data_IF_606718599873
#
_entry.id   IF_606718599873
#
_cell.length_a   1.000
_cell.length_b   1.000
_cell.length_c   1.000
_cell.angle_alpha   90.00
_cell.angle_beta   90.00
_cell.angle_gamma   90.00
#
_symmetry.space_group_name_H-M   'P 1'
#
loop_
_entity.id
_entity.type
_entity.pdbx_description
1 polymer ?
#
# COMPACT_ATOMS: atom_id res chain seq x y z
N UNK A 1 -23.28 23.53 -49.16
CA UNK A 1 -22.98 23.94 -48.13
C UNK A 1 -21.30 23.53 -47.08
N UNK A 2 -20.56 24.26 -46.55
CA UNK A 2 -19.49 24.00 -46.44
C UNK A 2 -19.13 23.28 -44.98
N UNK A 3 -17.97 22.56 -45.12
CA UNK A 3 -17.54 21.06 -43.89
C UNK A 3 -17.62 21.96 -43.01
N UNK A 4 -17.34 23.15 -42.89
CA UNK A 4 -17.50 24.32 -40.95
C UNK A 4 -19.06 24.21 -40.74
N UNK A 5 -19.94 24.00 -41.66
CA UNK A 5 -21.75 24.02 -41.30
C UNK A 5 -21.71 22.93 -40.24
N UNK A 6 -20.85 21.53 -40.67
CA UNK A 6 -21.52 20.65 -40.29
C UNK A 6 -21.00 20.18 -38.80
N UNK A 7 -20.02 20.71 -38.74
CA UNK A 7 -18.99 20.65 -37.42
C UNK A 7 -19.85 21.53 -36.17
N UNK A 8 -20.56 22.39 -36.79
CA UNK A 8 -21.13 23.62 -35.60
C UNK A 8 -22.72 23.54 -34.95
N UNK A 9 -23.20 22.21 -35.63
CA UNK A 9 -24.54 21.91 -35.27
C UNK A 9 -25.07 21.23 -34.26
N UNK A 10 -24.10 21.07 -33.58
CA UNK A 10 -24.48 19.71 -31.98
C UNK A 10 -24.37 20.60 -31.17
N UNK A 11 -25.59 21.15 -30.13
CA UNK A 11 -25.43 21.68 -29.14
C UNK A 11 -25.07 21.20 -27.74
N UNK A 12 -24.32 22.15 -27.26
CA UNK A 12 -23.03 21.25 -26.08
C UNK A 12 -23.41 21.33 -24.85
N UNK A 13 -23.58 20.93 -23.95
CA UNK A 13 -23.84 20.46 -22.67
C UNK A 13 -23.84 21.78 -22.10
N UNK A 14 -23.36 22.69 -21.90
CA UNK A 14 -23.67 24.09 -21.54
C UNK A 14 -24.65 25.01 -21.87
N UNK A 15 -24.30 24.71 -23.32
CA UNK A 15 -25.84 25.48 -24.08
C UNK A 15 -27.14 24.48 -23.32
N UNK A 16 -26.89 23.33 -23.80
CA UNK A 16 -28.58 22.67 -23.16
C UNK A 16 -28.96 23.39 -21.68
N UNK A 17 -27.92 22.68 -20.95
CA UNK A 17 -28.00 23.65 -19.77
C UNK A 17 -28.44 24.69 -19.12
N UNK A 18 -28.22 25.39 -19.76
CA UNK A 18 -28.41 27.21 -20.32
C UNK A 18 -30.37 27.18 -20.50
N UNK A 19 -29.98 26.55 -21.57
CA UNK A 19 -31.38 26.59 -22.15
C UNK A 19 -32.78 26.18 -21.41
N UNK A 20 -32.39 25.10 -20.52
CA UNK A 20 -33.12 24.96 -19.31
C UNK A 20 -33.09 25.06 -18.29
N UNK A 21 -31.90 25.95 -18.21
CA UNK A 21 -32.46 26.36 -16.52
C UNK A 21 -31.63 25.74 -16.06
N UNK A 22 -31.14 24.35 -15.92
CA UNK A 22 -30.41 24.05 -14.71
C UNK A 22 -28.79 24.28 -14.21
N UNK A 23 -28.46 23.85 -13.24
CA UNK A 23 -27.35 24.70 -12.86
C UNK A 23 -26.97 23.19 -12.97
N UNK A 24 -25.17 22.94 -12.28
CA UNK A 24 -24.22 21.75 -12.25
C UNK A 24 -25.04 20.79 -11.16
N UNK A 25 -24.84 19.94 -11.53
CA UNK A 25 -25.68 18.36 -10.48
C UNK A 25 -27.03 18.14 -10.20
N UNK A 26 -27.98 18.59 -11.50
CA UNK A 26 -29.14 18.25 -11.25
C UNK A 26 -29.94 17.15 -11.32
N UNK A 27 -30.63 16.13 -10.52
CA UNK A 27 -31.17 15.34 -10.89
C UNK A 27 -32.07 14.87 -12.08
N UNK A 28 -32.53 13.65 -12.18
CA UNK A 28 -33.29 13.56 -13.66
C UNK A 28 -34.59 13.36 -13.39
N UNK A 29 -35.17 14.16 -11.95
CA UNK A 29 -36.79 14.55 -11.97
C UNK A 29 -36.44 16.39 -12.15
N UNK A 30 -35.42 16.60 -11.84
CA UNK A 30 -35.10 18.27 -11.81
C UNK A 30 -35.04 18.39 -13.47
N UNK A 31 -34.49 17.15 -14.17
CA UNK A 31 -34.48 17.24 -15.72
C UNK A 31 -35.65 17.39 -16.39
N UNK A 32 -36.21 16.16 -16.08
CA UNK A 32 -37.71 16.31 -16.51
C UNK A 32 -38.74 17.52 -16.40
N UNK A 33 -38.83 17.94 -15.13
CA UNK A 33 -39.52 19.37 -14.78
C UNK A 33 -38.90 20.64 -15.86
N UNK A 34 -37.83 20.46 -15.58
CA UNK A 34 -37.49 21.75 -16.29
C UNK A 34 -37.46 21.54 -18.23
N UNK A 35 -37.20 20.46 -18.62
CA UNK A 35 -37.72 20.14 -19.59
C UNK A 35 -39.18 20.67 -20.05
N UNK A 36 -40.62 19.98 -19.31
CA UNK A 36 -41.93 19.93 -19.23
C UNK A 36 -41.87 21.46 -19.02
N UNK A 37 -41.16 22.61 -18.26
CA UNK A 37 -41.60 23.69 -18.33
C UNK A 37 -40.97 24.49 -19.69
N UNK A 38 -39.71 24.26 -19.94
CA UNK A 38 -39.52 24.83 -21.19
C UNK A 38 -40.31 24.33 -22.53
N UNK A 39 -40.52 23.41 -22.70
CA UNK A 39 -41.66 22.53 -23.97
C UNK A 39 -42.83 23.47 -23.73
N UNK A 40 -43.61 23.49 -22.70
CA UNK A 40 -44.74 24.38 -22.68
C UNK A 40 -44.42 25.73 -23.18
N UNK A 41 -43.42 26.50 -23.04
CA UNK A 41 -43.20 27.76 -23.44
C UNK A 41 -42.74 27.88 -24.91
N UNK A 42 -42.15 26.62 -25.08
CA UNK A 42 -41.60 26.73 -26.40
C UNK A 42 -42.56 26.09 -27.84
N UNK A 43 -44.12 25.44 -27.07
CA UNK A 43 -44.94 24.76 -28.01
C UNK A 43 -45.53 25.60 -29.00
N UNK A 44 -45.21 24.91 -30.11
CA UNK A 44 -45.88 25.65 -31.00
C UNK A 44 -47.56 26.87 -30.84
N UNK A 45 -48.06 25.39 -30.55
CA UNK A 45 -49.67 25.71 -30.16
C UNK A 45 -50.20 26.59 -28.87
N UNK A 46 -48.58 26.87 -28.39
CA UNK A 46 -49.01 28.12 -27.01
C UNK A 46 -48.12 29.48 -27.48
N UNK A 47 -47.81 29.24 -28.81
CA UNK A 47 -47.25 30.94 -29.05
C UNK A 47 -45.98 31.12 -29.12
N UNK A 48 -45.09 29.56 -29.04
CA UNK A 48 -44.02 29.11 -29.55
C UNK A 48 -43.68 28.90 -31.09
N UNK A 49 -42.40 28.24 -31.34
CA UNK A 49 -42.33 28.06 -32.77
C UNK A 49 -41.99 26.34 -32.61
N UNK A 50 -41.82 25.35 -34.15
CA UNK A 50 -41.59 24.00 -34.14
C UNK A 50 -39.60 23.93 -34.06
N UNK A 51 -38.74 25.15 -34.07
CA UNK A 51 -37.86 25.50 -34.13
C UNK A 51 -37.21 25.74 -32.43
N UNK A 52 -38.30 26.38 -32.16
CA UNK A 52 -37.92 26.25 -30.18
C UNK A 52 -38.36 25.63 -29.68
N UNK A 53 -39.04 24.78 -30.12
CA UNK A 53 -39.42 23.53 -29.23
C UNK A 53 -38.53 22.04 -29.72
N UNK A 54 -37.69 22.05 -30.78
CA UNK A 54 -36.87 21.14 -31.36
C UNK A 54 -35.69 21.42 -30.86
N UNK A 55 -35.49 22.82 -29.73
CA UNK A 55 -34.18 23.00 -29.14
C UNK A 55 -34.08 22.24 -27.93
N UNK A 56 -35.53 22.68 -27.60
CA UNK A 56 -35.53 22.49 -25.95
C UNK A 56 -35.68 20.86 -26.26
N UNK A 57 -35.74 20.15 -27.50
CA UNK A 57 -36.05 18.84 -27.19
C UNK A 57 -34.35 18.35 -27.40
N UNK A 58 -33.37 19.01 -28.39
CA UNK A 58 -32.09 18.37 -28.27
C UNK A 58 -31.18 18.88 -27.10
N UNK A 59 -32.04 20.01 -26.51
CA UNK A 59 -31.10 20.02 -25.11
C UNK A 59 -31.65 18.95 -24.00
N UNK A 60 -32.81 18.50 -23.84
CA UNK A 60 -33.46 17.53 -23.13
C UNK A 60 -32.42 16.21 -23.81
N UNK A 61 -31.81 16.10 -24.80
CA UNK A 61 -31.32 14.78 -25.23
C UNK A 61 -30.17 14.76 -25.66
N UNK A 62 -29.50 15.76 -25.44
CA UNK A 62 -27.88 15.64 -24.69
C UNK A 62 -27.88 15.78 -23.50
N UNK A 63 -28.72 16.37 -22.98
CA UNK A 63 -28.59 16.24 -21.01
C UNK A 63 -29.21 14.66 -20.44
N UNK A 64 -29.84 13.72 -20.94
CA UNK A 64 -30.29 12.77 -20.55
C UNK A 64 -29.38 11.84 -21.03
N UNK A 65 -28.45 11.62 -21.73
CA UNK A 65 -27.33 11.09 -21.62
C UNK A 65 -26.36 11.28 -21.22
N UNK A 66 -25.89 12.74 -21.19
CA UNK A 66 -24.64 13.05 -19.85
C UNK A 66 -24.67 12.13 -19.02
N UNK A 67 -23.97 11.21 -18.74
CA UNK A 67 -23.38 10.90 -17.28
C UNK A 67 -22.99 11.55 -16.28
N UNK A 68 -23.65 13.01 -15.85
CA UNK A 68 -23.14 13.84 -15.32
C UNK A 68 -24.32 14.66 -14.81
N UNK A 69 -25.94 14.37 -14.66
CA UNK A 69 -26.77 14.76 -13.99
C UNK A 69 -26.63 14.56 -12.50
N UNK A 70 -26.11 13.59 -12.32
CA UNK A 70 -26.21 13.18 -10.79
C UNK A 70 -24.72 13.98 -10.53
N UNK A 71 -24.39 14.94 -9.73
CA UNK A 71 -23.12 14.63 -9.05
C UNK A 71 -22.20 14.16 -8.97
N UNK A 72 -21.16 13.72 -9.88
CA UNK A 72 -20.62 12.68 -10.13
C UNK A 72 -19.88 12.29 -9.12
N UNK A 73 -19.40 13.21 -7.77
CA UNK A 73 -19.11 13.05 -6.62
C UNK A 73 -20.26 12.69 -5.86
N UNK A 74 -21.07 12.87 -5.83
CA UNK A 74 -22.33 12.27 -5.27
C UNK A 74 -22.08 10.44 -4.65
N UNK A 75 -21.88 10.05 -6.23
CA UNK A 75 -22.30 8.91 -6.22
C UNK A 75 -20.59 8.20 -6.22
N UNK A 76 -19.65 9.09 -6.51
CA UNK A 76 -18.54 8.73 -5.98
C UNK A 76 -18.25 8.85 -4.42
N UNK A 77 -18.75 9.79 -3.63
CA UNK A 77 -19.20 9.59 -2.03
C UNK A 77 -19.62 8.65 -1.47
N UNK A 78 -20.89 8.56 -2.48
CA UNK A 78 -21.99 7.26 -1.30
C UNK A 78 -21.05 5.79 -1.52
N UNK A 79 -20.75 5.55 -2.41
CA UNK A 79 -19.73 4.18 -3.32
C UNK A 79 -18.32 4.68 -2.08
N UNK A 80 -18.03 5.71 -1.50
CA UNK A 80 -16.33 5.63 -0.86
C UNK A 80 -17.13 5.66 0.59
N UNK A 81 -18.56 5.73 0.86
CA UNK A 81 -19.23 5.63 2.22
C UNK A 81 -19.56 4.24 2.42
N UNK A 82 -20.40 3.58 1.42
CA UNK A 82 -20.79 2.05 1.26
C UNK A 82 -19.20 1.40 1.39
N UNK A 83 -18.15 1.63 0.67
CA UNK A 83 -16.93 1.06 0.62
C UNK A 83 -15.87 0.88 2.24
N UNK A 84 -16.18 2.49 2.85
CA UNK A 84 -15.61 2.02 4.26
C UNK A 84 -16.88 1.96 5.27
N UNK A 85 -17.97 1.62 5.23
CA UNK A 85 -18.72 0.55 5.90
C UNK A 85 -18.65 -0.92 5.82
N UNK A 86 -18.22 -1.40 4.54
CA UNK A 86 -17.75 -2.68 3.98
C UNK A 86 -16.48 -2.84 4.65
N UNK A 87 -15.31 -1.96 4.20
CA UNK A 87 -14.29 -1.96 5.10
C UNK A 87 -14.18 -2.52 6.45
N UNK A 88 -14.63 -1.36 7.41
CA UNK A 88 -15.26 -1.74 9.05
C UNK A 88 -15.79 -3.00 9.30
N UNK A 89 -16.82 -3.29 8.34
CA UNK A 89 -17.42 -5.05 8.72
C UNK A 89 -16.57 -6.16 8.41
N UNK A 90 -15.64 -5.76 7.20
CA UNK A 90 -14.64 -6.87 7.06
C UNK A 90 -13.37 -7.19 8.09
N UNK A 91 -13.14 -6.06 8.89
CA UNK A 91 -12.01 -5.46 9.60
C UNK A 91 -12.46 -6.47 10.80
N UNK A 92 -13.82 -6.08 11.48
CA UNK A 92 -14.51 -6.78 12.51
C UNK A 92 -14.69 -8.47 12.33
N UNK A 93 -15.23 -8.74 11.46
CA UNK A 93 -15.19 -9.89 10.89
C UNK A 93 -13.90 -10.91 11.06
N UNK A 94 -12.86 -10.47 10.50
CA UNK A 94 -11.10 -10.87 9.90
C UNK A 94 -10.83 -10.79 11.23
N UNK A 95 -10.96 -9.30 12.24
CA UNK A 95 -10.28 -9.14 13.54
C UNK A 95 -11.13 -10.86 14.35
N UNK A 96 -12.28 -10.76 14.12
CA UNK A 96 -12.36 -12.17 15.22
C UNK A 96 -12.14 -13.49 14.70
N UNK A 97 -12.08 -13.29 13.32
CA UNK A 97 -11.64 -14.97 12.20
C UNK A 97 -10.25 -15.24 13.23
N UNK A 98 -9.66 -14.28 13.45
CA UNK A 98 -8.20 -14.89 14.01
C UNK A 98 -7.67 -14.44 15.37
N UNK A 99 -8.40 -13.80 16.13
CA UNK A 99 -8.92 -13.88 17.47
C UNK A 99 -9.09 -15.63 17.90
N UNK A 100 -9.95 -15.94 17.08
CA UNK A 100 -10.58 -17.28 17.54
C UNK A 100 -9.36 -18.44 16.99
N UNK A 101 -9.02 -18.60 15.91
CA UNK A 101 -8.01 -19.64 15.18
C UNK A 101 -6.56 -19.13 15.42
N UNK A 102 -5.78 -17.82 15.33
CA UNK A 102 -4.44 -17.89 15.20
C UNK A 102 -3.91 -17.70 16.72
N UNK A 103 -3.26 -18.51 17.46
CA UNK A 103 -2.30 -18.44 18.35
C UNK A 103 -1.09 -17.70 18.32
N UNK A 104 -0.58 -16.74 18.82
CA UNK A 104 0.51 -16.12 18.15
C UNK A 104 1.44 -16.92 19.30
N UNK A 105 1.19 -17.23 20.56
CA UNK A 105 2.10 -17.84 21.56
C UNK A 105 2.46 -19.60 21.14
N UNK A 106 1.67 -20.48 20.06
CA UNK A 106 1.66 -21.11 19.40
C UNK A 106 3.17 -21.10 18.20
N UNK A 107 2.56 -20.00 17.62
CA UNK A 107 3.82 -20.24 17.08
C UNK A 107 4.76 -19.17 17.91
N UNK A 108 5.26 -18.39 18.46
CA UNK A 108 6.68 -18.24 19.62
C UNK A 108 7.07 -19.19 20.30
N UNK A 109 6.51 -20.16 20.58
CA UNK A 109 7.08 -21.44 20.96
C UNK A 109 7.20 -22.68 19.95
N UNK A 110 6.67 -23.04 18.88
CA UNK A 110 7.12 -22.99 17.57
C UNK A 110 8.71 -22.51 17.19
N UNK A 111 8.89 -21.10 17.10
CA UNK A 111 9.83 -20.65 16.87
C UNK A 111 11.42 -20.90 17.92
N UNK A 112 10.61 -20.93 18.92
CA UNK A 112 11.78 -21.58 20.33
C UNK A 112 12.27 -22.60 20.17
N UNK A 113 11.48 -23.70 19.46
CA UNK A 113 11.61 -25.28 19.55
C UNK A 113 13.14 -25.19 18.87
N UNK A 114 13.15 -24.48 17.88
CA UNK A 114 13.96 -24.66 16.49
C UNK A 114 15.29 -23.46 16.92
N UNK A 115 15.31 -22.40 17.32
CA UNK A 115 16.25 -21.26 17.18
C UNK A 115 16.81 -21.31 18.69
N UNK A 116 16.41 -22.40 19.77
CA UNK A 116 16.41 -21.90 20.98
C UNK A 116 16.20 -20.70 21.53
N UNK A 117 15.69 -19.83 21.01
CA UNK A 117 14.76 -18.13 21.45
C UNK A 117 14.06 -17.62 21.88
N UNK A 118 13.76 -16.93 22.58
CA UNK A 118 12.50 -16.26 22.88
C UNK A 118 11.99 -15.52 22.08
N UNK A 119 10.45 -15.39 21.93
CA UNK A 119 9.89 -14.75 20.71
C UNK A 119 8.98 -13.48 21.13
N UNK A 120 9.16 -12.55 21.18
CA UNK A 120 7.58 -11.56 20.95
C UNK A 120 6.89 -11.27 19.86
N UNK A 121 6.15 -10.89 20.15
CA UNK A 121 5.10 -10.44 18.46
C UNK A 121 4.31 -9.19 18.33
N UNK A 122 4.28 -8.64 17.09
CA UNK A 122 3.61 -7.60 17.35
C UNK A 122 2.31 -7.96 16.16
N UNK A 123 1.44 -7.48 16.57
CA UNK A 123 0.52 -7.50 15.36
C UNK A 123 -0.55 -6.06 14.81
N UNK A 124 -1.00 -6.62 13.39
CA UNK A 124 -1.61 -5.08 12.99
C UNK A 124 -2.31 -5.86 11.92
N UNK A 125 -3.59 -5.09 11.97
CA UNK A 125 -5.06 -5.34 11.21
C UNK A 125 -4.95 -3.69 11.17
N UNK A 126 -5.32 -4.15 9.55
CA UNK A 126 -5.96 -2.62 8.47
C UNK A 126 -6.60 -3.40 7.29
N UNK A 127 -8.01 -2.92 7.07
CA UNK A 127 -8.63 -3.10 5.94
C UNK A 127 -8.05 -2.09 5.09
N UNK A 128 -8.56 -2.41 3.43
CA UNK A 128 -8.18 -1.32 2.62
C UNK A 128 -9.34 -0.61 2.37
N UNK A 129 -9.35 0.54 2.78
CA UNK A 129 -10.79 1.70 2.28
C UNK A 129 -10.83 1.76 1.13
N UNK A 130 -10.05 1.77 0.19
CA UNK A 130 -9.63 1.47 -1.24
C UNK A 130 -10.66 0.55 -1.76
N UNK A 131 -10.15 -0.70 -1.88
CA UNK A 131 -10.69 -2.17 -2.05
C UNK A 131 -11.80 -2.53 -0.52
N UNK A 132 -12.76 -2.23 -0.11
CA UNK A 132 -13.18 -2.15 1.09
C UNK A 132 -13.53 -4.16 1.27
N UNK A 133 -13.19 -4.76 0.83
CA UNK A 133 -13.87 -6.32 1.20
C UNK A 133 -12.37 -6.70 1.18
N UNK A 134 -11.22 -6.46 1.25
CA UNK A 134 -9.53 -6.89 1.77
C UNK A 134 -9.13 -6.17 3.26
N UNK A 135 -9.03 -7.28 4.06
CA UNK A 135 -8.37 -7.23 5.27
C UNK A 135 -7.23 -7.66 5.11
N UNK A 136 -5.78 -6.79 5.62
CA UNK A 136 -4.77 -7.49 6.16
C UNK A 136 -4.16 -7.49 7.21
N UNK A 137 -3.54 -8.60 7.73
CA UNK A 137 -3.00 -8.95 8.97
C UNK A 137 -2.19 -9.48 9.22
N UNK A 138 -1.37 -8.86 9.72
CA UNK A 138 -0.13 -8.45 10.00
C UNK A 138 0.23 -9.23 11.26
N UNK A 139 1.47 -9.91 11.02
CA UNK A 139 2.28 -10.83 13.07
C UNK A 139 3.62 -10.56 12.70
N UNK A 140 4.89 -9.94 13.20
CA UNK A 140 5.97 -10.03 13.64
C UNK A 140 6.38 -10.66 14.88
N UNK A 141 7.08 -11.61 14.70
CA UNK A 141 7.37 -12.09 15.66
C UNK A 141 9.19 -11.80 15.91
N UNK A 142 9.42 -11.44 16.81
CA UNK A 142 11.36 -11.02 17.24
C UNK A 142 12.06 -11.81 17.54
N UNK A 143 12.96 -12.30 17.69
CA UNK A 143 14.21 -12.99 19.08
C UNK A 143 14.57 -11.92 19.85
N UNK A 144 14.54 -11.91 21.11
CA UNK A 144 14.97 -11.81 22.46
C UNK A 144 16.49 -10.52 21.82
N UNK A 145 17.17 -11.33 21.41
CA UNK A 145 18.54 -10.58 20.71
C UNK A 145 18.34 -9.71 19.86
N UNK A 146 16.86 -9.70 18.93
CA UNK A 146 16.48 -8.72 17.76
C UNK A 146 17.70 -9.11 16.58
N UNK A 147 17.99 -10.58 16.33
CA UNK A 147 18.55 -10.97 15.25
C UNK A 147 17.64 -11.51 14.21
N UNK A 148 16.10 -12.28 14.74
CA UNK A 148 15.44 -12.96 13.76
C UNK A 148 14.31 -12.27 14.19
N UNK A 149 13.90 -12.75 12.98
CA UNK A 149 12.72 -12.32 12.42
C UNK A 149 11.80 -13.31 11.80
N UNK A 150 10.80 -12.82 12.09
CA UNK A 150 9.43 -13.73 11.44
C UNK A 150 8.25 -13.01 11.20
N UNK A 151 7.68 -12.67 9.75
CA UNK A 151 6.84 -12.16 9.53
C UNK A 151 6.01 -12.93 9.31
N UNK A 152 4.61 -12.93 9.00
CA UNK A 152 3.57 -13.31 8.54
C UNK A 152 1.99 -12.68 7.91
N UNK A 153 1.75 -12.08 6.93
CA UNK A 153 1.03 -11.49 6.48
C UNK A 153 -0.37 -11.98 5.83
N UNK A 154 -1.37 -11.95 6.28
CA UNK A 154 -2.69 -12.34 5.66
C UNK A 154 -3.35 -11.11 4.83
N UNK A 155 -3.80 -12.02 3.71
CA UNK A 155 -5.22 -10.93 2.75
C UNK A 155 -6.13 -11.51 3.32
N UNK A 156 -6.97 -10.75 3.81
CA UNK A 156 -8.17 -11.91 3.93
C UNK A 156 -9.14 -11.74 2.88
N UNK A 157 -9.84 -12.21 1.16
CA UNK A 157 -10.55 -11.02 0.87
C UNK A 157 -12.17 -11.64 0.99
N UNK A 158 -12.97 -10.54 1.44
CA UNK A 158 -13.96 -11.20 2.26
C UNK A 158 -15.26 -10.47 0.81
N UNK A 159 -16.42 -11.36 0.86
CA UNK A 159 -17.48 -11.60 -0.22
C UNK A 159 -18.56 -10.56 0.61
N UNK A 160 -19.51 -10.00 -0.04
CA UNK A 160 -20.69 -9.00 0.36
C UNK A 160 -21.80 -9.75 -0.71
N UNK A 161 -22.52 -10.40 -0.53
CA UNK A 161 -23.52 -10.67 -1.12
C UNK A 161 -24.77 -10.31 -0.46
N UNK A 162 -25.40 -9.22 -1.42
CA UNK A 162 -26.76 -8.91 -1.69
C UNK A 162 -27.81 -10.17 -1.57
N UNK A 163 -28.98 -10.55 -0.61
CA UNK A 163 -29.93 -11.38 -0.94
C UNK A 163 -30.64 -10.76 -2.10
N UNK A 164 -30.75 -11.93 -3.29
CA UNK A 164 -32.15 -11.85 -4.09
C UNK A 164 -33.01 -11.73 -3.40
N UNK A 165 -33.72 -10.49 -3.22
CA UNK A 165 -35.05 -10.38 -2.71
C UNK A 165 -35.28 -10.20 -1.25
N UNK A 166 -34.49 -9.23 -0.58
CA UNK A 166 -34.79 -8.32 0.45
C UNK A 166 -34.27 -9.26 1.81
N UNK A 167 -33.44 -10.62 1.73
CA UNK A 167 -33.18 -11.53 2.70
C UNK A 167 -31.67 -10.48 3.16
N UNK A 168 -31.01 -10.95 4.17
CA UNK A 168 -29.43 -10.55 5.03
C UNK A 168 -28.72 -10.54 4.20
N UNK A 169 -27.81 -9.53 4.12
CA UNK A 169 -26.79 -9.17 3.62
C UNK A 169 -25.29 -10.07 4.32
N UNK A 170 -25.10 -10.94 3.81
CA UNK A 170 -23.87 -12.06 4.08
C UNK A 170 -22.68 -12.04 3.85
N UNK A 171 -22.12 -12.05 4.79
CA UNK A 171 -20.67 -11.82 4.83
C UNK A 171 -19.80 -12.75 4.95
N UNK A 172 -18.91 -12.63 4.42
CA UNK A 172 -17.86 -14.10 4.56
C UNK A 172 -16.39 -14.13 4.09
N UNK A 173 -15.62 -14.71 4.53
CA UNK A 173 -13.94 -15.08 3.38
C UNK A 173 -14.31 -15.72 2.49
N UNK A 174 -13.77 -14.85 1.39
CA UNK A 174 -13.90 -15.53 0.16
C UNK A 174 -12.29 -16.55 0.13
N UNK A 175 -11.24 -16.04 0.30
CA UNK A 175 -10.30 -15.97 0.04
C UNK A 175 -9.01 -15.78 0.68
N UNK A 176 -8.01 -16.62 1.56
CA UNK A 176 -7.04 -16.11 2.09
C UNK A 176 -5.79 -15.92 1.57
N UNK A 177 -4.48 -15.11 1.07
CA UNK A 177 -3.35 -14.69 0.91
C UNK A 177 -1.86 -15.00 1.86
N UNK A 178 -1.37 -15.38 2.15
CA UNK A 178 -0.37 -15.51 3.04
C UNK A 178 1.20 -14.96 2.28
N UNK A 179 1.60 -14.61 2.70
CA UNK A 179 2.99 -13.82 2.70
C UNK A 179 3.78 -14.16 3.73
N UNK A 180 5.18 -14.55 3.51
CA UNK A 180 6.28 -14.98 4.70
C UNK A 180 7.45 -14.07 4.44
N UNK A 181 8.02 -14.17 5.30
CA UNK A 181 9.54 -13.48 5.31
C UNK A 181 10.17 -14.23 6.72
N UNK A 182 11.56 -14.61 6.38
CA UNK A 182 12.60 -15.08 7.25
C UNK A 182 13.63 -14.23 7.35
N UNK A 183 14.22 -13.59 8.13
CA UNK A 183 15.44 -12.77 8.70
C UNK A 183 16.43 -13.11 9.90
N UNK A 184 17.37 -14.60 9.44
CA UNK A 184 18.29 -14.26 10.74
C UNK A 184 19.32 -14.01 10.65
N UNK A 185 20.02 -13.40 11.52
CA UNK A 185 21.22 -12.86 11.49
C UNK A 185 21.59 -11.85 10.36
N UNK A 186 20.46 -11.12 9.15
CA UNK A 186 20.54 -9.88 8.56
C UNK A 186 20.79 -10.83 7.40
N UNK A 187 20.39 -12.15 6.98
CA UNK A 187 20.14 -12.95 6.17
C UNK A 187 18.78 -13.69 6.06
N UNK A 188 18.07 -13.49 4.73
CA UNK A 188 16.95 -13.63 4.04
C UNK A 188 16.77 -14.99 4.08
N UNK A 189 16.13 -15.78 4.67
CA UNK A 189 15.56 -17.29 4.37
C UNK A 189 14.21 -17.44 3.29
N UNK A 190 13.95 -17.95 2.84
CA UNK A 190 12.84 -18.49 1.83
C UNK A 190 11.73 -19.72 2.22
N UNK A 191 10.59 -19.37 2.68
CA UNK A 191 9.88 -20.12 3.41
C UNK A 191 9.29 -21.40 2.40
N UNK A 192 9.61 -20.52 0.77
CA UNK A 192 8.70 -21.82 -0.45
C UNK A 192 9.34 -20.85 -1.26
N UNK A 193 8.95 -21.46 -2.79
CA UNK A 193 9.62 -21.31 -3.86
C UNK A 193 9.54 -19.49 -4.52
N UNK A 194 7.91 -19.19 -3.67
CA UNK A 194 7.53 -17.78 -3.83
C UNK A 194 7.26 -17.03 -2.12
N UNK A 195 7.38 -15.96 -1.65
CA UNK A 195 6.69 -15.66 -0.62
C UNK A 195 5.38 -15.46 -0.04
N UNK A 196 4.69 -15.60 -1.05
CA UNK A 196 3.40 -15.52 -1.15
C UNK A 196 3.12 -16.75 -2.02
N UNK A 197 1.59 -17.23 -1.27
CA UNK A 197 0.57 -18.29 -1.50
C UNK A 197 -0.71 -17.67 -1.73
N UNK A 198 -1.66 -18.32 -2.45
CA UNK A 198 -3.13 -18.40 -2.28
C UNK A 198 -3.22 -19.73 -1.50
N UNK A 199 -4.43 -19.52 -0.39
CA UNK A 199 -4.89 -20.77 0.09
C UNK A 199 -5.97 -20.38 0.30
N UNK A 200 -6.90 -21.20 0.72
CA UNK A 200 -8.68 -21.32 0.78
C UNK A 200 -8.76 -22.11 2.33
N UNK A 201 -7.94 -22.32 2.79
CA UNK A 201 -8.44 -22.86 3.90
C UNK A 201 -7.55 -22.67 5.04
N UNK A 202 -8.48 -22.60 6.25
CA UNK A 202 -7.88 -21.76 8.16
C UNK A 202 -7.03 -22.77 8.24
N UNK A 203 -6.79 -24.00 7.99
CA UNK A 203 -5.32 -24.31 8.55
C UNK A 203 -4.17 -23.61 8.38
N UNK A 204 -3.86 -22.35 7.44
CA UNK A 204 -2.51 -21.81 7.33
C UNK A 204 -2.84 -20.74 8.31
N UNK A 205 -3.37 -20.71 8.92
CA UNK A 205 -3.63 -19.75 10.13
C UNK A 205 -3.38 -20.75 11.47
N UNK A 206 -4.01 -21.61 12.02
CA UNK A 206 -3.69 -22.35 12.91
C UNK A 206 -2.02 -22.50 12.90
N UNK A 207 -1.89 -23.65 11.90
CA UNK A 207 -0.68 -24.48 11.72
C UNK A 207 0.74 -23.62 11.18
N UNK A 208 2.10 -23.15 12.49
CA UNK A 208 3.12 -22.80 11.78
C UNK A 208 3.62 -23.74 10.71
N UNK A 209 3.89 -24.78 10.93
CA UNK A 209 4.43 -25.76 10.01
C UNK A 209 4.06 -25.54 8.42
N UNK A 210 3.00 -24.98 8.12
CA UNK A 210 2.55 -24.80 7.38
C UNK A 210 3.01 -23.24 6.03
N UNK A 211 3.46 -22.40 7.03
CA UNK A 211 4.02 -21.47 6.63
C UNK A 211 5.20 -21.11 7.11
N UNK A 212 5.88 -21.77 7.72
CA UNK A 212 7.28 -22.09 8.24
C UNK A 212 7.83 -23.47 8.57
N UNK A 213 7.61 -24.37 7.46
CA UNK A 213 8.53 -25.88 7.56
C UNK A 213 9.44 -26.04 8.48
N UNK A 214 9.39 -27.12 8.83
CA UNK A 214 10.37 -27.04 10.19
C UNK A 214 11.59 -27.67 9.78
N UNK A 215 11.74 -28.54 8.65
CA UNK A 215 12.90 -28.85 8.46
C UNK A 215 13.75 -27.50 7.34
N UNK A 216 13.05 -26.85 7.40
CA UNK A 216 13.47 -25.15 6.72
C UNK A 216 14.02 -24.99 7.51
N UNK A 217 13.37 -24.41 8.75
CA UNK A 217 14.06 -23.61 9.99
C UNK A 217 15.31 -24.35 10.17
N UNK A 218 14.74 -25.53 10.92
CA UNK A 218 16.71 -26.67 11.04
C UNK A 218 17.36 -26.29 10.30
N UNK A 219 17.68 -25.94 8.83
CA UNK A 219 18.20 -25.77 8.00
C UNK A 219 19.04 -24.48 8.56
N UNK A 220 17.92 -23.37 8.66
CA UNK A 220 18.38 -21.57 8.81
C UNK A 220 19.07 -22.12 10.50
N UNK A 221 19.05 -22.81 11.16
CA UNK A 221 19.55 -22.56 12.90
C UNK A 221 20.82 -22.86 12.42
N UNK A 222 21.14 -24.26 12.02
CA UNK A 222 21.95 -25.38 11.51
C UNK A 222 23.07 -24.60 10.94
N UNK A 223 22.96 -23.37 10.36
CA UNK A 223 24.03 -22.72 9.28
C UNK A 223 25.87 -22.49 10.62
N UNK A 224 26.41 -23.15 9.79
CA UNK A 224 27.88 -22.81 10.79
C UNK A 224 28.58 -21.72 10.47
N UNK A 225 28.32 -21.75 8.91
CA UNK A 225 29.44 -20.72 7.97
C UNK A 225 28.27 -19.58 7.71
N UNK A 226 28.83 -17.89 7.50
CA UNK A 226 27.80 -17.15 7.24
C UNK A 226 28.08 -16.90 5.75
N UNK A 227 26.66 -17.27 5.20
CA UNK A 227 26.80 -16.90 3.33
C UNK A 227 26.37 -15.50 3.28
N UNK A 228 27.33 -15.53 1.84
CA UNK A 228 27.42 -14.39 0.93
C UNK A 228 26.00 -13.40 0.93
N UNK A 229 26.01 -12.31 1.23
CA UNK A 229 24.30 -11.23 1.35
C UNK A 229 24.01 -10.94 0.06
N UNK A 230 22.91 -10.57 0.36
CA UNK A 230 22.30 -9.99 -1.22
C UNK A 230 21.23 -8.95 -1.17
N UNK A 231 21.27 -8.06 -2.37
CA UNK A 231 20.36 -6.96 -1.81
C UNK A 231 18.71 -7.35 -1.69
N UNK A 232 18.27 -8.67 -1.46
CA UNK A 232 16.75 -8.72 -0.52
C UNK A 232 17.04 -8.66 0.64
N UNK A 233 18.30 -9.31 1.20
CA UNK A 233 18.96 -9.37 2.49
C UNK A 233 19.00 -7.84 3.12
N UNK A 234 19.95 -7.22 2.32
CA UNK A 234 19.53 -5.63 2.93
C UNK A 234 18.98 -4.92 2.82
N UNK A 235 17.06 -5.05 2.00
CA UNK A 235 16.22 -4.64 2.35
C UNK A 235 15.27 -5.18 3.61
N UNK A 236 15.51 -6.02 3.78
CA UNK A 236 14.98 -7.27 4.52
C UNK A 236 15.70 -6.47 6.28
N UNK A 237 16.63 -5.89 6.49
CA UNK A 237 17.63 -5.81 6.70
C UNK A 237 17.18 -4.53 7.75
N UNK A 238 17.07 -3.42 6.48
CA UNK A 238 16.90 -1.92 6.85
C UNK A 238 15.04 -1.90 7.18
N UNK A 239 14.72 -2.70 6.63
CA UNK A 239 13.40 -2.26 7.07
C UNK A 239 12.76 -3.17 8.62
N UNK A 240 13.09 -3.78 8.79
CA UNK A 240 13.32 -4.61 10.11
C UNK A 240 14.19 -4.09 11.53
N UNK A 241 15.52 -3.36 11.29
CA UNK A 241 16.36 -3.05 12.07
C UNK A 241 16.58 -2.03 11.94
N UNK A 242 16.04 -0.84 11.43
CA UNK A 242 15.99 0.41 10.80
C UNK A 242 15.02 1.13 10.58
N UNK A 243 13.66 0.31 10.46
CA UNK A 243 12.01 0.67 10.63
C UNK A 243 12.09 1.39 9.23
N UNK A 244 12.90 1.07 7.67
CA UNK A 244 13.09 1.43 6.84
C UNK A 244 11.64 1.24 6.00
N UNK A 245 11.46 2.73 5.72
CA UNK A 245 10.35 1.73 3.96
C UNK A 245 11.36 2.21 2.90
N UNK A 246 10.93 1.42 1.77
CA UNK A 246 11.16 1.08 0.54
C UNK A 246 10.48 0.75 -0.63
N UNK A 247 10.92 1.29 -1.81
CA UNK A 247 9.90 0.70 -3.02
C UNK A 247 11.66 0.41 -3.55
N UNK A 248 11.29 0.05 -4.79
CA UNK A 248 12.22 -0.01 -6.42
C UNK A 248 13.54 0.60 -6.37
N UNK A 249 13.42 1.72 -5.76
CA UNK A 249 14.79 2.65 -5.81
C UNK A 249 14.91 2.85 -5.00
N UNK A 250 14.19 3.48 -3.92
CA UNK A 250 14.68 4.37 -2.84
C UNK A 250 14.50 3.48 -1.54
N UNK A 251 15.68 3.57 -0.32
CA UNK A 251 15.04 3.45 1.13
C UNK A 251 15.09 4.74 1.68
N UNK A 252 14.08 4.44 2.86
CA UNK A 252 13.87 6.06 3.89
C UNK A 252 13.93 5.59 5.14
N UNK A 253 15.14 6.05 5.81
CA UNK A 253 15.22 5.46 7.50
C UNK A 253 14.64 6.54 8.45
N UNK A 254 13.72 6.49 8.93
CA UNK A 254 13.26 7.19 10.10
C UNK A 254 14.78 7.77 10.96
N UNK A 255 14.22 8.79 11.45
CA UNK A 255 15.38 9.43 12.50
C UNK A 255 14.65 10.10 13.71
N UNK A 256 14.87 9.49 14.54
CA UNK A 256 14.45 10.15 16.25
C UNK A 256 13.66 11.62 16.16
N UNK A 257 14.19 11.84 15.77
CA UNK A 257 14.05 14.09 15.49
C UNK A 257 13.13 14.26 14.40
N UNK A 258 12.29 13.49 14.01
CA UNK A 258 11.38 13.92 12.72
C UNK A 258 11.56 13.85 11.23
N UNK A 259 13.27 13.33 11.37
CA UNK A 259 13.49 13.74 10.21
C UNK A 259 13.99 12.49 9.63
N UNK A 260 13.71 12.34 8.14
CA UNK A 260 14.08 11.24 7.44
C UNK A 260 15.36 10.70 6.23
N UNK A 261 15.76 10.22 6.46
CA UNK A 261 17.14 10.03 5.45
C UNK A 261 17.03 8.64 4.19
N UNK A 262 17.09 9.69 3.17
CA UNK A 262 16.93 9.01 2.13
C UNK A 262 17.96 8.71 1.16
N UNK A 263 18.31 7.65 0.87
CA UNK A 263 19.16 7.24 -0.40
C UNK A 263 18.14 6.30 -1.31
N UNK A 264 19.19 6.89 -2.90
CA UNK A 264 18.45 6.14 -3.55
C UNK A 264 19.26 4.73 -3.69
N UNK A 265 18.83 3.49 -4.55
CA UNK A 265 19.78 2.85 -4.76
C UNK A 265 20.04 3.13 -6.01
N UNK A 266 21.35 3.02 -6.67
CA UNK A 266 22.39 2.95 -7.88
C UNK A 266 22.86 1.79 -8.22
N UNK A 267 23.08 1.64 -9.70
CA UNK A 267 23.90 0.75 -9.82
C UNK A 267 25.28 1.18 -11.18
N UNK A 268 26.72 1.32 -10.49
CA UNK A 268 27.32 2.20 -10.94
C UNK A 268 28.33 1.17 -11.16
N UNK A 269 28.97 1.38 -12.52
CA UNK A 269 30.35 0.48 -12.53
C UNK A 269 30.00 -1.33 -12.43
N UNK A 270 28.79 -1.41 -12.40
CA UNK A 270 28.54 -2.98 -12.22
C UNK A 270 28.26 -3.32 -10.87
N UNK A 271 28.41 -1.79 -9.91
CA UNK A 271 28.07 -2.34 -8.27
C UNK A 271 27.42 -1.53 -8.35
N UNK A 272 26.06 -2.09 -6.98
CA UNK A 272 24.92 -1.51 -6.46
C UNK A 272 25.53 -0.61 -5.15
N UNK A 273 25.04 0.55 -5.13
CA UNK A 273 25.19 1.18 -3.89
C UNK A 273 24.02 1.88 -3.39
N UNK A 274 24.15 2.11 -2.20
CA UNK A 274 22.85 3.13 -1.94
C UNK A 274 23.48 4.71 -1.62
N UNK A 275 23.14 5.22 -2.72
CA UNK A 275 23.70 7.09 -3.09
C UNK A 275 22.87 7.72 -1.72
N UNK A 276 23.49 8.79 -0.81
CA UNK A 276 22.40 9.35 -0.36
C UNK A 276 21.85 10.49 -1.32
N UNK A 277 20.60 10.50 -0.78
CA UNK A 277 19.41 11.31 -1.70
C UNK A 277 19.45 13.00 -0.70
N UNK A 278 19.09 12.57 0.30
CA UNK A 278 19.16 13.90 0.98
C UNK A 278 18.08 13.59 2.28
N UNK A 279 18.67 14.45 3.51
CA UNK A 279 17.61 14.49 4.71
C UNK A 279 16.35 15.69 4.54
N UNK A 280 15.42 15.20 5.06
CA UNK A 280 14.29 15.33 4.78
C UNK A 280 12.94 15.10 5.88
N UNK A 281 12.34 16.65 6.01
CA UNK A 281 11.34 16.75 7.60
C UNK A 281 10.25 15.23 7.34
N UNK A 282 9.79 15.29 8.50
CA UNK A 282 8.80 13.84 8.02
C UNK A 282 7.60 14.57 7.66
N UNK A 283 7.18 15.27 8.01
CA UNK A 283 5.70 16.23 7.77
C UNK A 283 5.59 17.43 7.80
N UNK A 284 5.88 18.41 7.24
CA UNK A 284 5.74 17.53 5.44
C UNK A 284 6.87 17.49 5.11
N UNK A 285 6.32 16.63 3.98
CA UNK A 285 7.77 15.85 3.18
C UNK A 285 8.68 16.72 2.32
N UNK A 286 9.60 17.37 3.08
CA UNK A 286 10.50 18.28 2.40
C UNK A 286 12.12 18.31 2.65
N UNK A 287 13.16 18.40 1.47
CA UNK A 287 14.33 17.95 1.43
C UNK A 287 14.96 19.42 2.13
N UNK A 288 15.49 18.79 3.53
CA UNK A 288 16.09 20.03 4.51
C UNK A 288 17.60 20.26 3.61
N UNK A 289 18.24 19.23 3.82
CA UNK A 289 19.68 18.78 3.20
C UNK A 289 19.98 17.94 2.03
N UNK A 290 21.06 18.22 1.30
CA UNK A 290 21.42 17.17 0.11
C UNK A 290 22.70 16.33 1.02
N UNK A 291 22.55 14.64 0.59
CA UNK A 291 23.78 14.12 1.36
C UNK A 291 24.45 13.51 0.47
N UNK A 292 25.75 13.83 0.53
CA UNK A 292 26.32 13.02 -0.93
C UNK A 292 27.65 12.20 -0.55
N UNK A 293 26.78 11.47 0.40
CA UNK A 293 27.37 9.93 1.04
C UNK A 293 27.06 8.37 0.68
N UNK A 294 27.70 7.66 0.05
CA UNK A 294 27.13 6.37 -0.50
C UNK A 294 27.64 4.61 0.21
N UNK A 295 26.84 3.92 0.21
CA UNK A 295 27.12 2.60 0.27
C UNK A 295 27.01 1.87 -0.36
N UNK A 296 28.32 0.64 -0.45
CA UNK A 296 28.51 -0.16 -1.34
C UNK A 296 27.24 -1.30 -0.80
N UNK A 297 26.42 -1.66 -2.00
CA UNK A 297 25.96 -3.33 -1.77
C UNK A 297 27.30 -4.51 -1.72
N UNK A 298 28.15 -4.84 -0.83
CA UNK A 298 28.88 -6.15 -0.64
C UNK A 298 27.95 -7.62 -0.60
N UNK A 299 28.97 -8.55 -0.56
CA UNK A 299 28.59 -9.74 -0.45
C UNK A 299 28.94 -10.24 0.47
N UNK A 300 29.97 -9.05 1.24
CA UNK A 300 30.26 -9.71 2.79
C UNK A 300 29.30 -9.66 3.31
N UNK A 301 29.02 -10.21 4.61
CA UNK A 301 27.56 -10.42 5.77
C UNK A 301 28.39 -9.75 7.04
N UNK A 302 29.66 -9.03 6.91
CA UNK A 302 30.36 -8.81 7.87
C UNK A 302 29.83 -7.31 7.33
N UNK A 303 30.24 -6.74 6.48
CA UNK A 303 30.17 -5.23 6.10
C UNK A 303 28.68 -5.12 6.06
N UNK A 304 27.77 -5.94 5.70
CA UNK A 304 26.03 -5.48 6.61
C UNK A 304 25.75 -5.53 7.83
N UNK A 305 26.72 -6.00 8.20
CA UNK A 305 26.52 -6.10 9.85
C UNK A 305 26.46 -4.74 10.63
N UNK A 306 28.30 -4.64 10.20
CA UNK A 306 29.20 -2.98 10.58
C UNK A 306 28.50 -1.88 10.31
N UNK A 307 27.29 -2.31 8.80
CA UNK A 307 26.69 -0.61 7.73
C UNK A 307 25.37 -0.68 9.38
N UNK A 308 24.76 -1.67 9.37
CA UNK A 308 23.30 -1.76 9.62
C UNK A 308 23.67 -1.32 11.18
N UNK A 309 24.12 -1.61 12.37
CA UNK A 309 24.95 -0.97 13.45
C UNK A 309 25.65 0.61 13.14
N UNK A 310 25.98 0.92 12.33
CA UNK A 310 26.79 2.26 12.29
C UNK A 310 25.03 3.11 11.76
N UNK A 311 24.31 2.23 10.83
CA UNK A 311 22.85 3.39 10.89
C UNK A 311 22.37 3.39 11.86
N UNK A 312 22.19 2.28 12.88
CA UNK A 312 20.94 2.27 13.78
C UNK A 312 21.61 3.23 15.14
N UNK A 313 23.27 3.46 14.98
CA UNK A 313 23.58 4.60 15.68
C UNK A 313 23.31 5.91 15.33
N UNK A 314 23.72 6.22 14.25
CA UNK A 314 23.02 7.84 13.47
C UNK A 314 21.67 7.70 13.43
N UNK A 315 20.76 6.64 13.49
CA UNK A 315 19.23 6.45 13.63
C UNK A 315 18.73 7.47 15.05
N UNK A 316 19.91 7.59 15.76
CA UNK A 316 19.48 7.55 17.50
C UNK A 316 20.26 8.41 17.45
N UNK A 317 21.55 9.08 17.43
CA UNK A 317 22.56 9.91 17.89
C UNK A 317 22.23 11.14 16.91
N UNK A 318 21.90 11.47 15.70
CA UNK A 318 22.33 12.16 15.03
C UNK A 318 21.65 13.07 14.87
N UNK A 319 21.74 14.79 14.49
CA UNK A 319 21.10 15.86 14.29
C UNK A 319 21.02 16.32 12.99
N UNK A 320 20.59 17.21 12.05
CA UNK A 320 20.83 17.62 11.03
C UNK A 320 22.28 18.15 10.62
N UNK A 321 22.99 18.89 11.61
CA UNK A 321 24.08 19.42 11.71
C UNK A 321 25.24 18.47 11.95
N UNK A 322 25.17 17.06 12.25
CA UNK A 322 26.02 15.99 12.46
C UNK A 322 25.90 15.08 11.27
N UNK A 323 24.78 14.66 11.09
CA UNK A 323 24.13 13.62 10.01
C UNK A 323 25.35 13.55 9.18
N UNK A 324 26.27 13.80 8.08
CA UNK A 324 27.06 14.22 7.49
C UNK A 324 27.74 13.97 7.59
N UNK A 325 28.22 14.44 8.46
CA UNK A 325 30.11 13.87 9.22
C UNK A 325 29.71 12.35 10.06
N UNK A 326 28.72 11.90 10.51
CA UNK A 326 28.59 10.92 11.20
C UNK A 326 28.67 9.94 9.97
N UNK A 327 27.90 10.43 8.67
CA UNK A 327 27.47 9.27 7.93
C UNK A 327 29.43 8.81 6.83
N UNK A 328 29.68 9.75 6.90
CA UNK A 328 31.14 9.79 6.25
C UNK A 328 32.15 9.33 7.17
N UNK A 329 31.78 9.42 8.72
CA UNK A 329 32.70 8.59 10.22
C UNK A 329 32.17 7.23 9.32
N UNK A 330 31.45 6.97 9.02
CA UNK A 330 30.31 5.62 8.93
C UNK A 330 31.13 4.58 7.98
N UNK A 331 31.20 5.61 6.59
CA UNK A 331 31.76 5.30 5.14
C UNK A 331 33.39 5.28 5.39
N UNK A 332 34.10 5.61 5.86
CA UNK A 332 35.51 5.29 6.17
C UNK A 332 35.73 4.52 6.63
N UNK A 333 35.25 3.82 8.46
CA UNK A 333 35.15 2.70 8.50
C UNK A 333 34.96 1.44 7.90
N UNK A 334 33.52 1.66 7.02
CA UNK A 334 33.01 0.52 6.40
C UNK A 334 34.74 0.10 5.11
N UNK A 335 34.64 1.55 4.63
CA UNK A 335 36.14 1.39 3.25
C UNK A 335 37.26 0.62 3.76
N UNK A 336 37.69 1.33 4.90
CA UNK A 336 38.86 1.10 5.53
C UNK A 336 38.91 -0.85 6.09
N UNK A 337 37.83 -0.97 6.61
CA UNK A 337 37.33 -2.61 6.88
C UNK A 337 37.45 -3.65 5.55
N UNK A 338 36.81 -3.41 4.13
CA UNK A 338 36.16 -4.24 3.35
C UNK A 338 36.76 -3.65 2.15
N UNK A 339 37.29 -2.90 1.82
CA UNK A 339 37.50 -2.26 0.32
C UNK A 339 39.17 -2.23 0.16
N UNK A 340 39.69 -2.18 1.48
CA UNK A 340 41.61 -1.35 1.37
C UNK A 340 42.09 -2.97 0.75
N UNK A 341 41.82 -3.45 0.23
CA UNK A 341 42.42 -5.07 0.13
C UNK A 341 42.45 -5.17 -1.26
#
# INVERSE_FOLDING_TARGET
MSFKQFLFEKMTTSDAMKLLGLSNGFDETELKKAYRRASNKAHPDKGGSVDAQQRVNDAYNVLKNVEGGVDPMAKYRQRAEENKEKARIAEIYVEQLFNQYFQPRVYANYFKEMSGKEYTFERNIRSSSTWGSVVHVSYRFTSDDNKTFFDIDFYANMYFTKALGGGEESTGLDSLSVNTSVLHERKKYKMSRSDYKRENSIEVIQNPDKNFPKAKLKKVFSVKKRKPVKRADYLLAFSKELNATKNKDYIKIPLKNGYVLVFTRIVFMRQAQYQGNGLYTEKPFRREKLIITSFMESKNPDYLDDLIDGMKKIQNTSTPETIEKDLEVLKTKLERRYMDD
#
